data_IF_773969369101
#
_entry.id   IF_773969369101
#
_cell.length_a   1.000
_cell.length_b   1.000
_cell.length_c   1.000
_cell.angle_alpha   90.00
_cell.angle_beta   90.00
_cell.angle_gamma   90.00
#
_symmetry.space_group_name_H-M   'P 1'
#
loop_
_entity.id
_entity.type
_entity.pdbx_description
1 polymer ?
#
# COMPACT_ATOMS: atom_id res chain seq x y z
N UNK A 1 16.54 25.72 6.85
CA UNK A 1 16.94 24.97 4.89
C UNK A 1 16.65 25.81 4.09
N UNK A 2 17.34 26.42 3.50
CA UNK A 2 17.14 26.97 2.25
C UNK A 2 15.97 26.65 1.35
N UNK A 3 15.48 27.39 0.41
CA UNK A 3 14.80 27.12 -0.63
C UNK A 3 15.49 25.84 -1.47
N UNK A 4 16.80 26.40 -1.88
CA UNK A 4 17.37 25.08 -2.52
C UNK A 4 17.66 23.83 -2.16
N UNK A 5 18.11 24.16 -0.95
CA UNK A 5 17.83 22.49 -0.34
C UNK A 5 16.39 21.97 -0.34
N UNK A 6 15.84 22.62 0.28
CA UNK A 6 14.36 21.58 0.03
C UNK A 6 13.80 21.47 -1.17
N UNK A 7 14.13 22.05 -2.43
CA UNK A 7 14.02 21.73 -3.52
C UNK A 7 14.72 20.07 -3.78
N UNK A 8 16.01 20.14 -3.34
CA UNK A 8 17.03 19.23 -3.62
C UNK A 8 16.09 18.12 -2.64
N UNK A 9 15.62 18.28 -2.03
CA UNK A 9 14.73 16.72 -0.45
C UNK A 9 14.11 16.95 -1.74
N UNK A 10 13.11 17.47 -2.01
CA UNK A 10 11.92 17.33 -2.80
C UNK A 10 12.16 16.43 -4.23
N UNK A 11 12.98 16.41 -4.87
CA UNK A 11 13.45 16.07 -5.82
C UNK A 11 13.89 14.51 -6.04
N UNK A 12 14.44 14.42 -4.89
CA UNK A 12 15.32 13.00 -4.45
C UNK A 12 14.04 12.34 -3.93
N UNK A 13 13.40 12.63 -3.21
CA UNK A 13 11.52 11.98 -3.13
C UNK A 13 11.11 11.99 -4.35
N UNK A 14 10.95 12.58 -5.45
CA UNK A 14 10.50 12.26 -6.33
C UNK A 14 10.82 11.06 -6.65
N UNK A 15 12.54 11.29 -7.35
CA UNK A 15 13.01 10.21 -7.45
C UNK A 15 13.31 8.75 -7.30
N UNK A 16 13.05 8.68 -5.64
CA UNK A 16 13.47 7.50 -5.18
C UNK A 16 11.67 6.67 -4.87
N UNK A 17 10.63 7.69 -5.23
CA UNK A 17 9.74 7.29 -5.20
C UNK A 17 8.97 6.41 -6.59
N UNK A 18 9.94 7.17 -7.69
CA UNK A 18 9.44 6.56 -9.41
C UNK A 18 10.01 5.17 -9.45
N UNK A 19 11.57 5.01 -8.75
CA UNK A 19 12.20 4.23 -9.15
C UNK A 19 11.82 2.88 -8.04
N UNK A 20 11.68 3.31 -6.93
CA UNK A 20 11.87 2.24 -5.90
C UNK A 20 10.57 1.50 -5.75
N UNK A 21 9.31 2.32 -6.03
CA UNK A 21 8.20 1.67 -6.64
C UNK A 21 7.75 0.76 -7.63
N UNK A 22 8.45 1.18 -8.79
CA UNK A 22 8.05 0.32 -9.92
C UNK A 22 9.50 -0.85 -9.38
N UNK A 23 10.27 -0.82 -8.70
CA UNK A 23 11.23 -1.95 -8.39
C UNK A 23 10.06 -3.11 -7.54
N UNK A 24 9.49 -2.48 -6.38
CA UNK A 24 8.60 -3.41 -5.55
C UNK A 24 7.26 -3.80 -6.76
N UNK A 25 6.69 -3.11 -7.40
CA UNK A 25 5.42 -3.55 -8.08
C UNK A 25 6.23 -4.77 -9.03
N UNK A 26 7.53 -4.96 -9.85
CA UNK A 26 7.68 -6.12 -11.00
C UNK A 26 8.35 -7.09 -9.94
N UNK A 27 9.13 -7.17 -8.50
CA UNK A 27 9.61 -7.85 -7.77
C UNK A 27 8.01 -8.80 -7.05
N UNK A 28 6.99 -8.34 -6.91
CA UNK A 28 6.01 -8.58 -6.09
C UNK A 28 4.77 -8.83 -6.98
N UNK A 29 4.83 -8.22 -8.34
CA UNK A 29 3.60 -8.22 -8.86
C UNK A 29 2.10 -7.75 -8.42
N UNK A 30 2.69 -6.58 -7.28
CA UNK A 30 1.53 -6.20 -6.75
C UNK A 30 1.96 -4.78 -6.94
N UNK A 31 1.00 -3.93 -7.29
CA UNK A 31 0.61 -2.39 -7.26
C UNK A 31 1.04 -1.81 -5.42
N UNK A 32 1.66 -1.26 -5.20
CA UNK A 32 1.84 -1.01 -4.08
C UNK A 32 0.73 -0.06 -3.08
N UNK A 33 0.14 0.24 -4.08
CA UNK A 33 -1.47 1.29 -3.38
C UNK A 33 -2.59 -0.05 -2.58
N UNK A 34 -2.85 -0.96 -3.80
CA UNK A 34 -3.28 -2.18 -3.76
C UNK A 34 -3.00 -2.91 -2.26
N UNK A 35 -1.53 -3.38 -2.72
CA UNK A 35 -0.79 -3.86 -1.49
C UNK A 35 -0.76 -3.72 -0.06
N UNK A 36 -0.96 -2.17 0.17
CA UNK A 36 -1.58 -1.56 1.16
C UNK A 36 -2.54 -1.91 1.43
N UNK A 37 -3.61 -1.62 0.64
CA UNK A 37 -4.77 -2.06 1.00
C UNK A 37 -5.48 -3.54 1.06
N UNK A 38 -4.60 -4.66 0.85
CA UNK A 38 -4.71 -5.61 0.96
C UNK A 38 -4.87 -5.96 2.24
N UNK A 39 -3.23 -5.32 3.12
CA UNK A 39 -2.64 -5.72 4.41
C UNK A 39 -3.58 -5.01 5.34
N UNK A 40 -3.96 -4.09 5.37
CA UNK A 40 -5.26 -2.84 5.88
C UNK A 40 -6.07 -3.62 6.32
N UNK A 41 -7.18 -4.33 5.16
CA UNK A 41 -7.84 -5.12 5.03
C UNK A 41 -8.15 -6.45 5.68
N UNK A 42 -6.85 -7.57 5.59
CA UNK A 42 -6.40 -8.34 6.48
C UNK A 42 -6.07 -8.27 7.65
N UNK A 43 -5.55 -7.09 7.98
CA UNK A 43 -5.40 -6.75 9.77
C UNK A 43 -6.77 -6.37 10.68
N UNK A 44 -7.47 -5.61 9.63
CA UNK A 44 -8.81 -5.12 10.76
C UNK A 44 -9.76 -5.99 10.34
N UNK A 45 -9.97 -7.02 9.43
CA UNK A 45 -10.73 -7.56 9.53
C UNK A 45 -11.81 -6.70 8.29
N UNK A 46 -13.06 -7.64 8.11
CA UNK A 46 -14.13 -6.32 7.32
C UNK A 46 -13.95 -5.02 7.44
N UNK A 47 -13.95 -4.32 6.31
CA UNK A 47 -14.05 -2.75 6.99
C UNK A 47 -14.30 -1.82 5.78
N UNK A 48 -15.05 -0.56 6.00
CA UNK A 48 -15.85 -0.25 5.25
C UNK A 48 -14.76 1.14 4.07
N UNK A 49 -15.04 1.13 3.22
CA UNK A 49 -14.90 1.94 1.86
C UNK A 49 -13.94 3.50 2.52
N UNK A 50 -15.00 3.90 3.42
CA UNK A 50 -14.68 5.26 4.06
C UNK A 50 -13.21 4.78 4.83
N UNK A 51 -13.55 3.57 5.95
CA UNK A 51 -12.53 3.59 6.85
C UNK A 51 -11.02 3.13 5.72
N UNK A 52 -10.79 2.74 4.65
CA UNK A 52 -9.95 2.45 3.11
C UNK A 52 -9.25 3.85 3.18
N UNK A 53 -10.23 4.84 3.09
CA UNK A 53 -10.03 5.64 1.82
C UNK A 53 -9.27 6.83 3.01
N UNK A 54 -9.34 6.48 4.68
CA UNK A 54 -9.05 7.49 5.63
C UNK A 54 -7.54 7.09 5.87
N UNK A 55 -7.17 5.81 6.09
CA UNK A 55 -6.17 5.14 6.60
C UNK A 55 -5.01 5.33 5.35
N UNK A 56 -5.49 5.15 4.01
CA UNK A 56 -4.49 5.57 3.26
C UNK A 56 -4.07 6.55 2.49
N UNK A 57 -5.17 7.50 2.90
CA UNK A 57 -5.28 8.76 2.33
C UNK A 57 -5.20 9.49 0.96
N UNK A 58 -5.78 8.63 0.27
CA UNK A 58 -6.50 8.69 -0.82
C UNK A 58 -7.72 9.15 -1.06
N UNK A 59 -8.35 9.83 -2.72
CA UNK A 59 -9.08 10.05 -2.43
C UNK A 59 -10.81 8.53 -2.65
N UNK A 60 -11.82 8.78 -2.79
CA UNK A 60 -13.26 8.32 -3.11
C UNK A 60 -12.81 7.44 -4.59
N UNK A 61 -12.47 8.21 -5.48
CA UNK A 61 -12.45 7.61 -6.85
C UNK A 61 -11.48 6.92 -6.97
N UNK A 62 -10.02 6.63 -6.24
CA UNK A 62 -9.08 5.83 -6.64
C UNK A 62 -9.27 4.95 -5.63
N UNK A 63 -9.66 4.68 -4.18
CA UNK A 63 -10.57 3.89 -3.59
C UNK A 63 -11.24 2.98 -4.30
N UNK A 64 -12.12 3.31 -4.91
CA UNK A 64 -13.32 2.70 -5.64
C UNK A 64 -12.43 1.65 -6.53
N UNK A 65 -11.86 2.45 -7.89
CA UNK A 65 -11.32 1.87 -8.55
C UNK A 65 -10.25 1.16 -8.15
N UNK A 66 -9.55 1.15 -7.25
CA UNK A 66 -8.31 0.01 -6.45
C UNK A 66 -9.45 -1.19 -6.25
N UNK A 67 -10.17 -1.33 -5.48
CA UNK A 67 -11.35 -2.23 -4.86
C UNK A 67 -12.07 -2.61 -6.09
N UNK A 68 -11.95 -2.52 -7.21
CA UNK A 68 -12.93 -3.15 -8.09
C UNK A 68 -11.94 -4.04 -8.79
N UNK A 69 -10.39 -3.59 -9.04
CA UNK A 69 -9.19 -4.15 -9.92
C UNK A 69 -9.42 -5.51 -8.75
N UNK A 70 -9.40 -4.83 -7.74
CA UNK A 70 -9.05 -6.21 -6.14
C UNK A 70 -10.05 -7.25 -6.68
N UNK A 71 -11.30 -6.79 -6.66
CA UNK A 71 -12.38 -7.80 -6.96
C UNK A 71 -12.17 -8.51 -8.15
N UNK A 72 -12.09 -7.85 -9.39
CA UNK A 72 -11.97 -8.28 -10.37
C UNK A 72 -10.66 -9.26 -10.30
N UNK A 73 -10.08 -9.10 -9.31
CA UNK A 73 -8.74 -10.21 -9.50
C UNK A 73 -9.01 -11.71 -8.22
N UNK A 74 -10.54 -11.66 -7.86
CA UNK A 74 -10.79 -12.03 -6.75
C UNK A 74 -9.74 -12.01 -5.49
N UNK A 75 -9.11 -11.34 -4.94
CA UNK A 75 -8.56 -10.91 -3.61
C UNK A 75 -9.85 -10.50 -2.98
N UNK A 76 -10.57 -9.39 -2.93
CA UNK A 76 -11.80 -8.92 -2.45
C UNK A 76 -13.19 -9.00 -3.05
N UNK A 77 -13.93 -9.58 -1.75
CA UNK A 77 -15.37 -9.05 -2.00
C UNK A 77 -15.92 -7.70 -1.45
N UNK A 78 -16.99 -7.37 -2.27
CA UNK A 78 -17.75 -6.30 -1.33
C UNK A 78 -18.96 -6.42 -1.54
N UNK A 79 -19.50 -5.95 -0.30
CA UNK A 79 -20.71 -5.82 0.09
C UNK A 79 -21.35 -4.71 0.83
N UNK A 80 -22.94 -4.71 0.13
CA UNK A 80 -23.57 -3.26 1.42
C UNK A 80 -23.48 -3.41 2.63
N UNK A 81 -23.78 -3.02 3.46
CA UNK A 81 -24.00 -3.22 5.05
C UNK A 81 -25.84 -3.28 4.72
N UNK A 82 -25.80 -4.22 5.99
CA UNK A 82 -27.42 -4.25 6.19
C UNK A 82 -28.25 -3.41 6.60
N UNK A 83 -27.30 -3.04 7.47
CA UNK A 83 -27.89 -1.57 8.15
C UNK A 83 -27.66 -0.64 7.90
N UNK A 84 -26.93 0.02 6.82
CA UNK A 84 -26.60 0.93 6.03
C UNK A 84 -26.08 0.60 4.56
N UNK A 85 -27.46 1.06 3.68
CA UNK A 85 -27.06 0.61 2.12
C UNK A 85 -26.18 1.55 1.69
N UNK A 86 -25.57 2.26 2.36
CA UNK A 86 -24.98 3.68 1.90
C UNK A 86 -23.46 3.46 2.18
N UNK A 87 -22.69 2.41 2.99
CA UNK A 87 -21.68 1.77 3.14
C UNK A 87 -21.49 0.59 2.72
N UNK A 88 -20.39 0.45 1.88
CA UNK A 88 -19.84 -1.01 1.15
C UNK A 88 -18.84 -1.37 2.45
N UNK A 89 -19.03 -2.84 2.51
CA UNK A 89 -17.94 -3.66 3.05
C UNK A 89 -17.24 -4.23 2.54
N UNK A 90 -15.67 -4.06 2.95
CA UNK A 90 -14.67 -4.70 1.98
C UNK A 90 -14.00 -5.98 2.77
N UNK A 91 -14.25 -7.15 2.15
CA UNK A 91 -13.22 -8.38 3.06
C UNK A 91 -12.24 -9.03 1.62
N UNK A 92 -11.08 -9.50 2.55
CA UNK A 92 -10.22 -10.11 1.77
C UNK A 92 -10.32 -11.83 1.78
N UNK A 93 -10.21 -12.13 0.63
CA UNK A 93 -10.47 -13.68 0.09
C UNK A 93 -8.93 -14.50 0.80
N UNK A 94 -9.59 -15.72 0.76
CA UNK A 94 -8.92 -16.77 0.99
C UNK A 94 -7.60 -17.03 0.12
N UNK A 95 -7.89 -16.71 -0.86
CA UNK A 95 -6.25 -16.36 -2.36
C UNK A 95 -5.91 -15.60 -2.07
N UNK A 96 -6.47 -14.04 -1.22
CA UNK A 96 -5.26 -12.67 -0.85
C UNK A 96 -4.70 -13.34 -0.18
N UNK A 97 -5.26 -14.03 1.22
CA UNK A 97 -4.40 -13.48 2.04
C UNK A 97 -3.48 -14.85 2.22
N UNK A 98 -3.40 -16.21 0.89
CA UNK A 98 -2.25 -17.33 0.78
C UNK A 98 -1.63 -16.28 -0.50
N UNK A 99 -2.17 -15.29 -0.99
CA UNK A 99 -0.55 -15.02 -2.21
C UNK A 99 -0.22 -13.87 -0.93
N UNK A 100 -0.30 -12.88 -0.01
CA UNK A 100 0.16 -12.29 0.53
C UNK A 100 0.96 -13.34 1.88
N UNK A 101 0.95 -14.32 2.20
CA UNK A 101 1.26 -14.86 2.55
C UNK A 101 2.75 -15.25 1.77
N UNK A 102 2.59 -15.90 0.82
CA UNK A 102 3.60 -16.21 -0.27
C UNK A 102 4.76 -14.96 -0.33
N UNK A 103 4.26 -13.74 -0.36
CA UNK A 103 5.28 -13.31 -0.94
C UNK A 103 6.08 -12.61 0.66
N UNK A 104 5.25 -12.68 1.60
CA UNK A 104 6.44 -12.71 3.07
C UNK A 104 7.60 -14.10 3.42
N UNK A 105 6.85 -15.00 2.55
CA UNK A 105 7.70 -16.19 2.59
C UNK A 105 8.58 -16.22 1.62
N UNK A 106 8.78 -15.04 0.40
CA UNK A 106 9.74 -15.13 -0.33
C UNK A 106 10.39 -13.79 -0.34
N UNK A 107 10.34 -13.00 0.59
CA UNK A 107 11.20 -11.96 0.49
C UNK A 107 12.44 -11.87 0.41
N UNK A 108 13.39 -12.64 0.78
CA UNK A 108 15.18 -12.53 1.20
C UNK A 108 15.16 -13.28 -0.53
N UNK A 109 13.95 -13.60 -1.18
CA UNK A 109 14.56 -13.40 -2.86
C UNK A 109 14.26 -12.72 -3.41
N UNK A 110 13.52 -12.15 -2.98
CA UNK A 110 13.02 -10.26 -3.43
C UNK A 110 13.90 -9.23 -2.62
N UNK A 111 14.91 -9.39 -1.80
CA UNK A 111 15.53 -8.65 -1.08
C UNK A 111 16.61 -7.91 -1.59
N UNK A 112 17.06 -8.42 -2.89
CA UNK A 112 18.10 -8.24 -3.88
C UNK A 112 17.42 -7.24 -4.47
N UNK A 113 16.57 -7.49 -5.34
CA UNK A 113 15.38 -6.22 -6.08
C UNK A 113 14.45 -5.34 -5.30
N UNK A 114 14.35 -5.53 -3.77
CA UNK A 114 14.37 -4.25 -3.09
C UNK A 114 15.37 -3.73 -2.60
N UNK A 115 16.65 -4.06 -2.36
CA UNK A 115 17.75 -3.05 -1.66
C UNK A 115 17.63 -1.27 -1.94
N UNK A 116 17.85 -0.75 -1.32
CA UNK A 116 17.48 0.87 -1.79
C UNK A 116 19.05 1.72 -1.28
N UNK A 117 19.91 0.52 -1.10
CA UNK A 117 21.17 1.26 -0.45
C UNK A 117 20.94 1.68 0.76
N UNK A 118 20.18 1.45 1.55
CA UNK A 118 20.36 1.28 3.32
C UNK A 118 20.50 0.48 3.82
N UNK A 119 20.85 0.43 5.42
CA UNK A 119 20.87 -0.39 6.07
C UNK A 119 19.21 -0.59 6.70
N UNK A 120 19.04 -1.81 7.26
CA UNK A 120 17.63 -2.13 7.93
C UNK A 120 17.29 -0.86 8.71
N UNK A 121 18.30 -0.25 9.59
CA UNK A 121 18.26 0.88 10.71
C UNK A 121 17.44 2.21 9.98
N UNK A 122 18.57 2.20 9.26
CA UNK A 122 18.41 3.47 8.07
C UNK A 122 16.86 3.58 7.45
N UNK A 123 16.16 2.04 6.86
CA UNK A 123 15.40 2.25 6.51
C UNK A 123 14.05 2.32 7.49
N UNK A 124 14.44 2.32 8.91
CA UNK A 124 13.44 2.70 9.41
C UNK A 124 13.67 4.36 10.07
N UNK A 125 14.59 4.59 10.44
CA UNK A 125 15.06 5.78 10.30
C UNK A 125 13.79 7.04 9.40
N UNK A 126 14.16 6.27 8.01
CA UNK A 126 13.48 6.76 6.73
C UNK A 126 12.03 6.90 6.95
N UNK A 127 11.45 5.50 7.29
CA UNK A 127 10.01 5.20 7.70
C UNK A 127 9.50 5.95 8.72
N UNK A 128 10.13 5.97 9.89
CA UNK A 128 9.72 7.31 10.79
C UNK A 128 9.53 8.40 10.65
N UNK A 129 10.51 8.99 9.59
CA UNK A 129 10.07 10.78 9.03
C UNK A 129 9.56 10.80 8.35
N UNK A 130 9.18 10.29 7.11
CA UNK A 130 8.21 9.83 6.21
C UNK A 130 6.54 10.15 6.99
N UNK A 131 6.46 9.22 8.07
CA UNK A 131 5.36 9.26 8.84
C UNK A 131 5.34 10.73 9.97
N UNK A 132 6.09 11.19 10.00
CA UNK A 132 6.09 12.40 10.50
C UNK A 132 5.00 13.79 9.41
N UNK A 133 5.95 13.29 8.10
CA UNK A 133 5.47 13.70 6.81
C UNK A 133 4.22 13.79 6.89
N UNK A 134 3.45 12.29 6.45
CA UNK A 134 1.63 11.85 6.59
C UNK A 134 1.11 12.10 7.39
N UNK A 135 1.08 12.59 8.17
CA UNK A 135 0.44 12.41 9.32
C UNK A 135 -1.44 13.04 8.83
#
# INVERSE_FOLDING_TARGET
MTLVNKSKLLYQLKLANQELVIRFEKSTGFSITRYEMLLFINAQGPCSQTQLQQELGIDRAAVTRHLKRLQDLSYVTRKRNDLNNREIYVQITDLAQKELADCEQHHESLEKDLYFGLSDEEEVQLLTLLNKINK
#
